data_IF_825035149921
#
_entry.id   IF_825035149921
#
_cell.length_a   1.000
_cell.length_b   1.000
_cell.length_c   1.000
_cell.angle_alpha   90.00
_cell.angle_beta   90.00
_cell.angle_gamma   90.00
#
_symmetry.space_group_name_H-M   'P 1'
#
loop_
_entity.id
_entity.type
_entity.pdbx_description
1 polymer ?
#
# COMPACT_ATOMS: atom_id res chain seq x y z
N UNK A 1 -11.71 10.50 -8.68
CA UNK A 1 -11.88 10.15 -7.32
C UNK A 1 -11.89 8.21 -7.08
N UNK A 2 -12.73 7.67 -8.26
CA UNK A 2 -12.54 6.59 -7.85
C UNK A 2 -11.64 5.62 -8.27
N UNK A 3 -10.76 5.80 -9.66
CA UNK A 3 -9.73 4.98 -10.05
C UNK A 3 -8.50 5.11 -8.70
N UNK A 4 -8.28 5.93 -7.74
CA UNK A 4 -7.29 5.84 -7.03
C UNK A 4 -7.66 4.90 -5.72
N UNK A 5 -9.09 4.45 -5.36
CA UNK A 5 -9.70 3.56 -4.52
C UNK A 5 -9.15 2.40 -5.43
N UNK A 6 -9.24 2.03 -6.51
CA UNK A 6 -9.41 0.48 -7.16
C UNK A 6 -7.59 0.47 -6.81
N UNK A 7 -7.04 1.10 -7.59
CA UNK A 7 -5.56 1.00 -7.07
C UNK A 7 -5.02 0.71 -6.15
N UNK A 8 -5.10 1.43 -4.99
CA UNK A 8 -4.80 1.11 -3.84
C UNK A 8 -5.69 0.47 -2.89
N UNK A 9 -6.69 0.03 -3.47
CA UNK A 9 -7.43 -1.42 -2.92
C UNK A 9 -6.68 -3.00 -3.51
N UNK A 10 -6.53 -2.83 -4.74
CA UNK A 10 -5.43 -3.70 -5.23
C UNK A 10 -4.03 -4.25 -5.11
N UNK A 11 -3.36 -2.51 -4.26
CA UNK A 11 -1.72 -2.54 -4.06
C UNK A 11 -1.79 -3.30 -3.08
N UNK A 12 -0.67 -3.98 -2.67
CA UNK A 12 -0.45 -5.02 -1.52
C UNK A 12 0.44 -3.70 -0.41
N UNK A 13 1.73 -2.66 -1.14
CA UNK A 13 1.64 -1.52 -0.43
C UNK A 13 2.02 -0.30 -1.42
N UNK A 14 2.05 0.64 -1.08
CA UNK A 14 2.02 1.98 -2.08
C UNK A 14 2.81 2.80 -1.98
N UNK A 15 3.69 3.24 -2.86
CA UNK A 15 4.89 3.96 -2.34
C UNK A 15 4.53 5.44 -2.95
N UNK A 16 4.87 6.42 -2.28
CA UNK A 16 4.44 7.94 -2.62
C UNK A 16 6.19 8.56 -2.87
N UNK A 17 6.38 9.01 -3.79
CA UNK A 17 7.23 10.17 -4.38
C UNK A 17 7.32 10.92 -3.93
N UNK A 18 6.01 12.01 -4.16
CA UNK A 18 5.62 13.57 -4.17
C UNK A 18 4.53 13.65 -3.90
N UNK A 19 3.89 14.41 -3.12
CA UNK A 19 2.25 14.55 -2.98
C UNK A 19 2.41 16.29 -2.73
N UNK A 20 1.01 16.95 -3.33
CA UNK A 20 0.84 18.28 -2.56
C UNK A 20 -0.09 18.05 -1.31
N UNK A 21 -0.88 18.37 -0.52
CA UNK A 21 -1.79 18.88 0.68
C UNK A 21 -3.15 18.21 -0.38
N UNK A 22 -3.02 18.07 -1.62
CA UNK A 22 -4.36 18.23 -2.46
C UNK A 22 -4.26 17.48 -3.54
N UNK A 23 -5.45 16.41 -4.54
CA UNK A 23 -5.12 16.02 -5.36
C UNK A 23 -5.02 14.52 -5.06
N UNK A 24 -4.80 13.81 -6.91
CA UNK A 24 -4.75 12.21 -6.76
C UNK A 24 -4.11 11.70 -5.95
N UNK A 25 -2.93 12.04 -5.98
CA UNK A 25 -1.88 11.36 -4.18
C UNK A 25 -2.03 11.66 -3.53
N UNK A 26 -2.57 12.95 -3.05
CA UNK A 26 -2.65 13.08 -1.63
C UNK A 26 -3.90 12.17 -0.89
N UNK A 27 -4.93 12.21 -2.10
CA UNK A 27 -6.59 11.33 -2.15
C UNK A 27 -5.85 10.16 -1.70
N UNK A 28 -5.04 9.04 -2.81
CA UNK A 28 -4.73 7.47 -2.66
C UNK A 28 -3.73 7.48 -1.83
N UNK A 29 -2.81 8.37 -1.32
CA UNK A 29 -2.15 8.12 0.13
C UNK A 29 -2.95 7.70 1.45
N UNK A 30 -3.68 9.05 1.34
CA UNK A 30 -4.75 8.94 2.91
C UNK A 30 -5.42 7.91 2.25
N UNK A 31 -6.12 7.47 1.26
CA UNK A 31 -6.85 6.16 1.33
C UNK A 31 -6.52 5.06 1.43
N UNK A 32 -5.34 4.89 1.14
CA UNK A 32 -4.44 3.69 1.07
C UNK A 32 -4.09 3.35 3.00
N UNK A 33 -4.15 4.43 3.59
CA UNK A 33 -3.87 4.44 4.68
C UNK A 33 -5.04 3.98 5.70
N UNK A 34 -6.38 4.26 5.13
CA UNK A 34 -7.53 4.45 5.94
C UNK A 34 -8.15 3.01 5.54
N UNK A 35 -7.61 2.15 4.32
CA UNK A 35 -7.47 1.29 4.04
C UNK A 35 -6.47 0.31 4.85
N UNK A 36 -5.89 0.39 5.59
CA UNK A 36 -4.65 -0.14 6.94
C UNK A 36 -3.89 -0.65 5.74
N UNK A 37 -3.30 -0.12 4.47
CA UNK A 37 -2.34 -0.32 3.35
C UNK A 37 -1.04 0.14 4.04
N UNK A 38 -0.19 -0.65 3.91
CA UNK A 38 1.63 0.46 4.19
C UNK A 38 1.49 1.33 3.23
N UNK A 39 1.95 2.24 3.27
CA UNK A 39 2.27 3.30 2.68
C UNK A 39 3.63 3.85 2.91
N UNK A 40 4.59 4.06 2.25
CA UNK A 40 6.27 4.58 2.19
C UNK A 40 5.88 5.53 1.14
N UNK A 41 6.82 6.74 1.90
CA UNK A 41 6.35 8.16 1.49
C UNK A 41 7.91 8.73 1.38
N UNK A 42 8.67 9.14 0.30
CA UNK A 42 9.58 9.78 0.58
C UNK A 42 10.09 10.85 1.42
N UNK A 43 11.35 10.66 2.12
CA UNK A 43 11.65 11.13 3.28
C UNK A 43 11.89 13.07 2.39
N UNK A 44 11.43 13.85 3.29
CA UNK A 44 11.96 15.51 2.80
C UNK A 44 13.23 15.37 3.35
N UNK A 45 14.76 15.69 2.30
CA UNK A 45 15.76 16.23 2.50
C UNK A 45 15.80 18.05 2.90
N UNK A 46 14.79 19.12 2.39
CA UNK A 46 14.88 19.62 2.58
C UNK A 46 13.35 20.43 2.88
N UNK A 47 12.98 21.57 4.02
CA UNK A 47 11.97 21.21 4.60
C UNK A 47 10.75 22.26 3.14
N UNK A 48 11.62 22.86 2.00
CA UNK A 48 10.93 23.61 1.31
C UNK A 48 10.26 22.86 0.34
N UNK A 49 10.72 21.64 -0.15
CA UNK A 49 10.61 20.93 -1.49
C UNK A 49 9.61 19.90 -1.25
N UNK A 50 9.30 19.63 0.05
CA UNK A 50 8.15 18.01 0.25
C UNK A 50 7.71 18.11 1.45
N UNK A 51 6.86 19.47 1.98
CA UNK A 51 6.33 20.06 2.62
C UNK A 51 4.83 18.82 3.27
N UNK A 52 4.34 18.55 2.11
CA UNK A 52 3.45 17.61 2.36
C UNK A 52 3.35 16.57 2.26
N UNK A 53 4.77 15.49 1.88
CA UNK A 53 5.28 14.31 2.38
C UNK A 53 5.43 14.10 3.98
N UNK A 54 6.24 15.28 4.11
CA UNK A 54 6.13 15.52 6.16
C UNK A 54 4.74 15.23 6.69
N UNK A 55 3.52 15.97 5.92
CA UNK A 55 2.19 15.67 6.67
C UNK A 55 1.68 14.50 6.44
N UNK A 56 2.41 13.41 5.47
CA UNK A 56 1.54 12.30 5.34
C UNK A 56 2.88 11.26 5.99
N UNK A 57 3.85 11.76 6.23
CA UNK A 57 4.59 10.89 7.55
C UNK A 57 4.12 10.95 9.09
N UNK A 58 3.65 12.13 9.14
CA UNK A 58 3.06 12.68 10.45
C UNK A 58 1.79 11.93 10.53
N UNK A 59 0.97 11.59 9.45
CA UNK A 59 -0.29 10.88 9.52
C UNK A 59 -0.48 9.34 9.10
N UNK A 60 1.42 9.08 9.85
CA UNK A 60 1.42 7.13 9.77
C UNK A 60 2.04 6.65 8.46
N UNK A 61 2.32 6.89 7.75
CA UNK A 61 3.26 6.70 6.50
C UNK A 61 4.89 6.33 6.78
N UNK A 62 5.38 5.42 6.26
CA UNK A 62 6.58 4.83 6.40
C UNK A 62 7.39 5.53 5.63
N UNK A 63 8.84 6.56 6.64
CA UNK A 63 10.02 7.16 5.73
C UNK A 63 10.14 5.83 4.73
N UNK A 64 10.70 6.73 3.23
CA UNK A 64 11.20 6.19 2.77
C UNK A 64 12.71 7.03 1.86
N UNK A 65 13.93 6.52 2.06
CA UNK A 65 15.41 7.32 2.01
C UNK A 65 15.14 7.58 0.77
N UNK A 66 15.11 9.04 0.02
CA UNK A 66 15.72 8.90 -1.45
C UNK A 66 16.14 10.53 -1.73
N UNK A 67 17.28 10.34 -2.29
CA UNK A 67 17.76 9.27 -3.08
C UNK A 67 18.97 8.56 -2.58
N UNK A 68 18.88 6.93 -2.95
CA UNK A 68 20.04 6.40 -2.12
C UNK A 68 20.90 5.80 -3.39
N UNK A 69 22.46 5.58 -3.02
CA UNK A 69 23.32 4.87 -3.60
C UNK A 69 22.96 3.42 -3.81
N UNK A 70 22.31 2.70 -2.99
CA UNK A 70 21.83 1.57 -3.38
C UNK A 70 20.60 1.15 -3.05
N UNK A 71 20.18 0.70 -4.02
CA UNK A 71 18.69 0.78 -4.81
C UNK A 71 17.88 -1.02 -3.95
N UNK A 72 18.68 -2.08 -3.96
CA UNK A 72 18.17 -3.20 -3.96
C UNK A 72 17.87 -3.09 -2.46
N UNK A 73 19.46 -2.98 -1.38
CA UNK A 73 18.40 -2.64 -0.02
C UNK A 73 17.98 -2.16 0.80
N UNK A 74 17.00 -0.66 -0.58
CA UNK A 74 15.72 -0.14 -0.13
C UNK A 74 15.04 -0.95 -0.09
N UNK A 75 14.81 -1.51 -1.47
CA UNK A 75 13.13 -2.05 -2.21
C UNK A 75 13.33 -3.51 -1.72
N UNK A 76 14.02 -4.53 -1.55
CA UNK A 76 14.26 -5.77 -1.36
C UNK A 76 13.50 -5.62 0.30
N UNK A 77 13.32 -5.27 1.11
CA UNK A 77 12.91 -5.51 2.36
C UNK A 77 11.12 -5.36 1.78
N UNK A 78 10.64 -4.07 1.16
CA UNK A 78 9.57 -3.68 0.81
C UNK A 78 9.10 -4.87 -0.31
N UNK A 79 9.72 -5.48 -1.44
CA UNK A 79 9.27 -6.10 -2.04
C UNK A 79 8.87 -7.43 -1.50
N UNK A 80 9.66 -8.17 -0.27
CA UNK A 80 9.27 -9.15 0.18
C UNK A 80 8.16 -8.91 1.20
N UNK A 81 7.80 -7.83 1.76
CA UNK A 81 6.40 -7.19 2.77
C UNK A 81 5.34 -7.66 1.57
N UNK A 82 5.45 -7.07 0.24
CA UNK A 82 4.85 -7.37 -0.89
C UNK A 82 4.26 -8.79 -0.84
N UNK A 83 5.25 -9.21 -1.08
CA UNK A 83 4.84 -10.55 -1.42
C UNK A 83 4.35 -11.70 -0.28
N UNK A 84 4.55 -11.37 1.03
CA UNK A 84 4.15 -12.30 2.37
C UNK A 84 2.49 -11.58 2.16
N UNK A 85 1.92 -10.14 1.98
CA UNK A 85 0.68 -9.89 2.05
C UNK A 85 0.18 -10.46 0.60
N UNK A 86 0.86 -10.80 -0.66
CA UNK A 86 -0.02 -10.64 -1.47
C UNK A 86 -0.30 -12.59 -1.37
N UNK A 87 0.47 -13.24 -0.82
CA UNK A 87 0.20 -14.83 -0.34
C UNK A 87 -0.53 -14.58 0.77
N UNK A 88 -0.97 -14.19 1.63
CA UNK A 88 -1.85 -13.86 3.01
C UNK A 88 -3.19 -13.68 2.25
N UNK A 89 -3.61 -12.73 1.44
CA UNK A 89 -4.44 -12.61 0.10
C UNK A 89 -5.23 -13.65 -0.34
N UNK A 90 -4.02 -14.44 -1.36
CA UNK A 90 -4.08 -15.87 -1.92
C UNK A 90 -4.49 -16.59 -1.08
N UNK A 91 -4.26 -17.15 0.47
CA UNK A 91 -4.87 -18.18 0.99
C UNK A 91 -6.18 -17.96 1.82
N UNK A 92 -6.78 -16.65 1.74
CA UNK A 92 -7.82 -16.27 2.32
C UNK A 92 -8.68 -16.19 1.05
N UNK A 93 -8.63 -16.19 -0.29
CA UNK A 93 -9.39 -16.12 -1.20
C UNK A 93 -9.49 -17.46 -1.64
N UNK A 94 -8.60 -18.43 -1.05
CA UNK A 94 -8.77 -20.12 -1.92
C UNK A 94 -9.89 -20.47 -0.62
N UNK A 95 -11.14 -20.20 -0.93
CA UNK A 95 -12.30 -21.66 -0.23
C UNK A 95 -13.55 -20.48 0.81
N UNK A 96 -14.84 -20.89 0.31
CA UNK A 96 -15.24 -22.39 0.28
C UNK A 96 -15.19 -23.40 -0.72
N UNK A 97 -15.06 -24.71 -0.57
CA UNK A 97 -15.48 -25.96 -1.35
C UNK A 97 -16.66 -25.47 -1.85
N UNK A 98 -16.92 -25.32 -3.18
CA UNK A 98 -18.35 -25.35 -3.82
C UNK A 98 -18.31 -26.88 -3.68
N UNK A 99 -18.06 -27.56 -3.49
CA UNK A 99 -18.30 -29.11 -2.98
C UNK A 99 -19.16 -28.91 -1.23
N UNK A 100 -19.19 -28.55 -0.75
CA UNK A 100 -19.81 -28.35 0.55
C UNK A 100 -21.22 -27.96 0.48
N UNK A 101 -21.26 -27.36 -0.60
CA UNK A 101 -22.93 -26.67 -1.30
C UNK A 101 -23.46 -28.17 -1.39
N UNK A 102 -22.69 -28.81 -2.16
CA UNK A 102 -23.60 -30.42 -3.06
C UNK A 102 -23.65 -31.48 -2.18
N UNK A 103 -23.38 -31.46 -0.46
CA UNK A 103 -23.20 -32.11 0.25
C UNK A 103 -24.95 -32.41 0.70
N UNK A 104 -25.87 -31.98 0.29
CA UNK A 104 -27.19 -32.04 0.63
C UNK A 104 -27.61 -33.07 0.22
N UNK A 105 -26.98 -34.13 1.32
CA UNK A 105 -27.28 -35.63 0.50
C UNK A 105 -29.37 -35.67 0.56
N UNK A 106 -29.96 -35.87 0.02
CA UNK A 106 -31.37 -36.04 -0.16
C UNK A 106 -31.59 -37.37 0.89
N UNK A 107 -32.10 -37.22 2.23
CA UNK A 107 -32.46 -38.75 2.46
C UNK A 107 -34.20 -38.36 3.06
#
# INVERSE_FOLDING_TARGET
MECNNVVTGLAQIVIVAESDTKGGTWDGANGALKQGREVYVRQPTTEQTLSSNQLLLNNGCTPLSWPTSNLEDLLAPIIHKSQIVQEKQQQASVKPDQLSLLAITNE
#
